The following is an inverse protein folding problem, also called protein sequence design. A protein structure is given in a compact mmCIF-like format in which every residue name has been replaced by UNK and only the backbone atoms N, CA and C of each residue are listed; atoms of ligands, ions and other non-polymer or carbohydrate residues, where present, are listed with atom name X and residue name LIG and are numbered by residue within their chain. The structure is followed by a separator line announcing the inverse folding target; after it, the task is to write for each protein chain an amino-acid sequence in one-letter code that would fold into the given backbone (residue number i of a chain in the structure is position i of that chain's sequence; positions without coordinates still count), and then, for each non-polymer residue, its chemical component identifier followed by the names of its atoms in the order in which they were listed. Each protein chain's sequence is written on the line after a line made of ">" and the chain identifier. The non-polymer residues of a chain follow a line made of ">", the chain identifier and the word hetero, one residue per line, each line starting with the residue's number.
data_IF_932128810863
#
_entry.id   IF_932128810863
#
_cell.length_a   1.000
_cell.length_b   1.000
_cell.length_c   1.000
_cell.angle_alpha   90.00
_cell.angle_beta   90.00
_cell.angle_gamma   90.00
#
_symmetry.space_group_name_H-M   'P 1'
#
loop_
_entity.id
_entity.type
_entity.pdbx_description
1 polymer ?
#
# COMPACT_ATOMS: atom_id res chain seq x y z
N UNK A 1 6.84 -26.69 7.64
CA UNK A 1 7.89 -25.35 7.63
C UNK A 1 6.57 -24.08 7.77
N UNK A 2 6.87 -23.52 8.91
CA UNK A 2 5.87 -22.10 8.56
C UNK A 2 6.69 -21.16 7.69
N UNK A 3 5.40 -20.66 6.54
CA UNK A 3 5.45 -20.15 5.80
C UNK A 3 5.84 -18.62 6.12
N UNK A 4 7.04 -17.84 5.43
CA UNK A 4 7.09 -16.79 5.68
C UNK A 4 6.20 -16.05 4.98
N UNK A 5 5.47 -15.11 5.44
CA UNK A 5 3.99 -14.41 4.94
C UNK A 5 5.02 -12.80 5.08
N UNK A 6 4.49 -12.09 4.39
CA UNK A 6 4.83 -10.88 3.61
C UNK A 6 4.35 -9.66 4.30
N UNK A 7 2.72 -10.16 4.72
CA UNK A 7 2.22 -9.58 5.67
C UNK A 7 2.01 -9.00 6.74
N UNK A 8 2.91 -7.47 6.98
CA UNK A 8 3.50 -7.29 8.48
C UNK A 8 2.72 -6.64 9.24
N UNK A 9 2.51 -6.72 10.13
CA UNK A 9 2.25 -5.68 11.44
C UNK A 9 3.50 -4.96 12.36
N UNK A 10 3.76 -3.63 12.54
CA UNK A 10 4.00 -3.52 13.66
C UNK A 10 5.04 -4.06 14.96
N UNK A 11 4.60 -5.23 15.57
CA UNK A 11 5.10 -6.42 15.77
C UNK A 11 5.52 -7.14 15.39
N UNK A 12 5.39 -7.82 14.26
CA UNK A 12 6.77 -8.40 13.24
C UNK A 12 7.62 -7.84 12.64
N UNK A 13 7.59 -6.37 13.03
CA UNK A 13 8.70 -5.66 11.72
C UNK A 13 10.00 -5.76 12.83
N UNK A 14 9.79 -5.76 14.35
CA UNK A 14 10.35 -5.74 14.96
C UNK A 14 10.91 -7.02 15.51
N UNK A 15 10.52 -9.02 15.07
CA UNK A 15 10.70 -9.66 15.10
C UNK A 15 10.96 -10.58 14.48
N UNK A 16 11.35 -10.19 13.26
CA UNK A 16 12.03 -10.59 12.15
C UNK A 16 13.08 -10.33 11.79
N UNK A 17 14.16 -10.41 10.91
CA UNK A 17 14.96 -9.99 9.95
C UNK A 17 14.35 -9.47 8.76
N UNK A 18 14.43 -8.11 8.61
CA UNK A 18 14.11 -7.73 7.33
C UNK A 18 15.26 -6.86 6.81
N UNK A 19 15.12 -6.35 5.35
CA UNK A 19 16.04 -6.15 4.55
C UNK A 19 16.55 -4.18 5.97
N UNK A 20 17.19 -4.01 5.52
CA UNK A 20 17.93 -2.79 6.27
C UNK A 20 17.49 -1.12 5.49
N UNK A 21 17.48 -1.17 4.47
CA UNK A 21 16.47 -0.17 3.57
C UNK A 21 14.86 -0.36 3.86
N UNK A 22 14.69 -1.30 4.65
CA UNK A 22 13.25 -1.56 4.62
C UNK A 22 12.92 -0.75 6.13
N UNK A 23 13.59 -1.25 7.31
CA UNK A 23 13.44 -0.42 8.48
C UNK A 23 13.94 0.85 8.56
N UNK A 24 14.86 1.39 7.80
CA UNK A 24 14.86 3.03 7.54
C UNK A 24 13.69 3.25 6.73
N UNK A 25 13.09 3.08 5.67
CA UNK A 25 11.92 3.58 5.63
C UNK A 25 10.89 3.71 6.03
N UNK A 26 10.64 2.66 7.18
CA UNK A 26 9.25 2.28 7.60
C UNK A 26 9.48 3.44 9.02
N UNK A 27 10.82 3.28 9.49
CA UNK A 27 10.65 4.71 10.18
C UNK A 27 10.79 5.45 9.73
N UNK A 28 10.83 6.64 8.44
CA UNK A 28 10.82 7.82 8.32
C UNK A 28 9.17 7.58 7.92
N UNK A 29 8.40 6.33 7.19
CA UNK A 29 6.90 6.74 7.25
C UNK A 29 6.21 7.13 8.44
N UNK A 30 6.95 6.57 9.55
CA UNK A 30 5.98 6.26 10.98
C UNK A 30 6.05 7.78 11.59
N UNK A 31 7.57 8.29 11.41
CA UNK A 31 7.74 9.20 11.78
C UNK A 31 6.89 10.64 11.00
N UNK A 32 6.97 10.56 9.77
CA UNK A 32 5.98 11.07 8.75
C UNK A 32 4.37 11.06 8.76
N UNK A 33 4.00 10.04 9.65
CA UNK A 33 2.57 9.78 9.39
C UNK A 33 2.07 10.30 10.95
N UNK A 34 2.98 10.20 12.21
CA UNK A 34 2.67 10.89 13.80
C UNK A 34 2.71 12.32 13.40
N UNK A 35 3.10 13.07 12.57
CA UNK A 35 2.84 14.82 12.82
C UNK A 35 1.84 15.30 12.25
N UNK A 36 1.58 15.52 13.04
CA UNK A 36 -0.02 16.92 13.30
C UNK A 36 -0.53 17.14 12.09
N UNK A 37 0.48 18.06 11.52
CA UNK A 37 0.47 18.92 10.18
C UNK A 37 0.50 18.47 9.09
N UNK A 38 1.19 17.07 8.72
CA UNK A 38 1.42 16.64 7.42
C UNK A 38 0.62 15.18 7.20
N UNK A 39 -0.23 14.68 8.04
CA UNK A 39 -0.68 13.30 7.85
C UNK A 39 -1.81 12.72 7.21
N UNK A 40 -2.32 12.24 6.40
CA UNK A 40 -3.64 11.80 6.01
C UNK A 40 -4.24 11.45 7.49
N UNK A 41 -5.44 11.46 7.91
CA UNK A 41 -6.20 11.41 9.01
C UNK A 41 -6.18 9.89 9.16
N UNK A 42 -6.74 9.16 8.59
CA UNK A 42 -7.06 7.89 8.48
C UNK A 42 -5.52 6.86 9.06
N UNK A 43 -4.40 7.59 8.27
CA UNK A 43 -3.13 6.95 8.62
C UNK A 43 -2.94 7.68 10.34
N UNK A 44 -2.89 8.65 10.51
CA UNK A 44 -2.91 8.77 11.89
C UNK A 44 -3.72 8.45 12.95
N UNK A 45 -5.25 7.41 12.91
CA UNK A 45 -5.51 7.40 14.02
C UNK A 45 -5.28 5.40 13.65
N UNK A 46 -4.97 5.28 12.39
CA UNK A 46 -4.73 3.52 12.36
C UNK A 46 -3.42 3.12 12.79
N UNK A 47 -2.29 4.11 12.58
CA UNK A 47 -0.83 4.23 13.56
C UNK A 47 -0.63 3.40 14.36
N UNK A 48 -1.26 4.50 15.34
CA UNK A 48 -1.04 4.33 17.04
C UNK A 48 -1.87 2.93 17.54
N UNK A 49 -3.00 2.27 16.89
CA UNK A 49 -3.71 1.16 16.70
C UNK A 49 -3.15 -0.04 16.07
N UNK A 50 -2.06 0.07 15.87
CA UNK A 50 -1.48 -1.01 14.59
C UNK A 50 -2.68 -1.69 13.83
N UNK A 51 -2.96 -0.96 13.47
CA UNK A 51 -4.23 -1.63 12.42
C UNK A 51 -4.00 -1.30 11.08
N UNK A 52 -2.37 -0.74 10.76
CA UNK A 52 -1.95 -0.57 9.34
C UNK A 52 -1.28 -1.95 9.16
N UNK A 53 -1.04 -2.04 7.90
CA UNK A 53 -0.09 -3.33 7.50
C UNK A 53 0.79 -2.57 6.75
N UNK A 54 1.89 -3.63 7.07
CA UNK A 54 2.90 -3.37 5.47
C UNK A 54 3.60 -4.66 4.74
N UNK A 55 4.23 -4.45 3.51
CA UNK A 55 5.23 -5.15 3.16
C UNK A 55 5.99 -4.24 2.38
N UNK A 56 7.26 -5.03 1.53
CA UNK A 56 8.30 -4.41 1.01
C UNK A 56 8.46 -4.68 -0.11
N UNK A 57 8.82 -4.56 -1.51
CA UNK A 57 9.46 -4.80 -2.76
C UNK A 57 10.46 -4.45 -3.36
N UNK A 58 11.18 -5.55 -2.95
CA UNK A 58 12.81 -5.17 -3.76
C UNK A 58 12.71 -5.69 -5.33
N UNK A 59 13.47 -4.85 -6.09
CA UNK A 59 13.46 -4.71 -7.46
C UNK A 59 13.43 -5.52 -8.51
N UNK A 60 14.17 -6.45 -7.38
CA UNK A 60 14.78 -7.50 -7.85
C UNK A 60 13.46 -8.76 -7.88
N UNK A 61 12.52 -8.85 -6.89
CA UNK A 61 11.67 -10.16 -6.90
C UNK A 61 10.64 -8.87 -6.29
N UNK A 62 9.48 -9.53 -7.21
CA UNK A 62 7.74 -9.06 -6.86
C UNK A 62 6.77 -10.29 -6.22
N UNK A 63 7.27 -11.77 -6.30
CA UNK A 63 6.70 -12.57 -6.87
C UNK A 63 5.68 -12.69 -4.80
N UNK A 64 6.47 -12.81 -3.64
CA UNK A 64 5.36 -12.85 -2.80
C UNK A 64 4.49 -11.59 -3.08
N UNK A 65 4.54 -10.40 -3.51
CA UNK A 65 3.55 -9.39 -3.07
C UNK A 65 1.90 -9.80 -3.82
N UNK A 66 1.57 -10.40 -4.98
CA UNK A 66 0.25 -11.16 -5.01
C UNK A 66 -0.40 -11.46 -3.89
N UNK A 67 0.25 -12.58 -3.35
CA UNK A 67 -0.14 -13.47 -1.87
C UNK A 67 -0.02 -12.49 -0.80
N UNK A 68 0.84 -11.65 -0.54
CA UNK A 68 0.38 -10.96 0.34
C UNK A 68 -0.99 -9.87 0.35
N UNK A 69 -0.94 -9.60 -0.85
CA UNK A 69 -2.09 -8.43 -0.95
C UNK A 69 -3.64 -9.01 -0.74
N UNK A 70 -3.33 -10.57 -1.27
CA UNK A 70 -4.61 -12.08 -0.94
C UNK A 70 -4.47 -11.44 0.61
N UNK A 71 -3.63 -12.08 1.15
CA UNK A 71 -3.52 -12.37 2.66
C UNK A 71 -4.17 -11.16 3.23
N UNK A 72 -3.96 -9.53 3.21
CA UNK A 72 -4.16 -8.85 3.29
C UNK A 72 -5.83 -8.33 2.72
N UNK A 73 -6.03 -8.82 1.69
CA UNK A 73 -7.69 -8.63 1.62
C UNK A 73 -8.46 -9.63 2.72
N UNK A 74 -8.22 -11.42 2.84
CA UNK A 74 -8.92 -11.72 3.91
C UNK A 74 -9.19 -11.28 5.39
N UNK A 75 -7.60 -10.59 5.82
CA UNK A 75 -7.87 -9.93 6.82
C UNK A 75 -8.83 -9.20 6.70
N UNK A 76 -9.47 -8.15 5.94
CA UNK A 76 -10.31 -6.79 6.12
C UNK A 76 -11.76 -7.53 5.98
N UNK A 77 -12.19 -8.51 5.82
CA UNK A 77 -13.20 -9.43 5.86
C UNK A 77 -13.78 -9.96 7.40
N UNK A 78 -12.36 -9.94 8.18
CA UNK A 78 -12.79 -10.43 9.76
C UNK A 78 -13.73 -9.52 10.48
N UNK A 79 -14.47 -9.81 11.10
CA UNK A 79 -15.55 -9.31 12.36
C UNK A 79 -14.72 -9.05 13.52
N UNK A 80 -14.83 -7.84 14.12
CA UNK A 80 -15.82 -6.64 13.77
C UNK A 80 -14.71 -5.68 12.54
N UNK A 81 -15.51 -5.05 11.91
CA UNK A 81 -14.71 -4.52 11.16
C UNK A 81 -13.47 -3.41 11.31
N UNK A 82 -12.36 -3.54 11.06
CA UNK A 82 -11.22 -2.84 11.45
C UNK A 82 -10.49 -2.33 9.92
N UNK A 83 -10.68 -0.65 10.13
CA UNK A 83 -10.35 0.09 8.42
C UNK A 83 -8.99 -0.22 8.31
N UNK A 84 -8.25 -0.85 7.82
CA UNK A 84 -6.87 -1.43 7.72
C UNK A 84 -6.87 -0.90 6.36
N UNK A 85 -5.23 -0.20 6.24
CA UNK A 85 -4.66 -0.08 4.65
C UNK A 85 -3.17 -1.28 4.97
N UNK A 86 -2.88 -1.34 3.65
CA UNK A 86 -1.70 -1.81 3.10
C UNK A 86 -0.72 -1.10 3.00
N UNK A 87 0.65 -1.25 3.40
CA UNK A 87 1.61 0.00 3.10
C UNK A 87 2.86 -0.75 2.39
N UNK A 88 3.07 -1.01 0.77
CA UNK A 88 4.17 -1.36 0.34
C UNK A 88 5.17 -0.60 0.02
N UNK A 89 6.40 -0.99 0.66
CA UNK A 89 7.91 0.06 0.36
C UNK A 89 8.31 -0.30 -0.73
N UNK A 90 8.40 0.57 -1.61
CA UNK A 90 9.28 -0.40 -2.99
C UNK A 90 10.99 0.26 -2.81
N UNK A 91 11.97 -0.90 -2.40
CA UNK A 91 13.28 -0.56 -2.64
C UNK A 91 13.85 0.85 -2.93
N UNK A 92 14.25 1.68 -2.32
CA UNK A 92 15.12 2.81 -2.62
C UNK A 92 16.33 2.89 -4.02
N UNK A 93 15.76 3.68 -4.45
CA UNK A 93 16.89 4.17 -6.12
C UNK A 93 18.44 4.54 -5.25
N UNK A 94 19.23 4.62 -5.75
CA UNK A 94 20.68 4.80 -5.33
C UNK A 94 20.44 6.67 -5.28
N UNK A 95 19.58 7.20 -6.42
CA UNK A 95 19.43 8.69 -6.90
C UNK A 95 17.92 8.58 -7.12
N UNK A 96 17.11 9.60 -6.53
CA UNK A 96 16.45 10.00 -6.76
C UNK A 96 15.62 10.42 -8.22
N UNK A 97 14.69 9.60 -8.40
CA UNK A 97 14.16 9.50 -9.92
C UNK A 97 13.07 10.97 -10.16
N UNK A 98 12.84 11.14 -11.02
CA UNK A 98 11.46 11.90 -11.67
C UNK A 98 10.33 11.49 -11.34
N UNK A 99 9.49 12.53 -11.37
CA UNK A 99 7.92 11.76 -11.09
C UNK A 99 7.26 11.04 -11.75
N UNK A 100 7.59 11.07 -13.29
CA UNK A 100 7.37 10.38 -14.32
C UNK A 100 7.61 8.20 -14.07
N UNK A 101 9.05 8.44 -13.36
CA UNK A 101 9.50 6.92 -12.96
C UNK A 101 8.75 6.25 -12.13
N UNK A 102 8.58 6.98 -11.37
CA UNK A 102 7.61 6.78 -10.31
C UNK A 102 6.46 6.49 -10.49
N UNK A 103 5.61 7.34 -10.92
CA UNK A 103 4.54 7.02 -11.96
C UNK A 103 4.40 5.71 -12.56
N UNK A 104 5.26 5.68 -13.25
CA UNK A 104 5.53 4.44 -14.15
C UNK A 104 5.67 2.77 -13.22
N UNK A 105 6.82 3.10 -12.34
CA UNK A 105 6.78 2.17 -11.66
C UNK A 105 5.24 1.58 -10.89
N UNK A 106 4.69 2.32 -10.47
CA UNK A 106 2.94 2.30 -9.85
C UNK A 106 2.32 1.50 -10.87
N UNK A 107 2.45 2.07 -12.27
CA UNK A 107 1.49 0.77 -12.73
C UNK A 107 1.68 -0.08 -13.27
N UNK A 108 3.73 -0.36 -13.09
CA UNK A 108 3.63 -1.78 -13.84
C UNK A 108 3.47 -2.82 -12.37
N UNK A 109 3.56 -2.20 -10.86
CA UNK A 109 3.45 -3.32 -10.33
C UNK A 109 1.52 -3.03 -9.98
N UNK A 110 0.83 -2.54 -10.57
CA UNK A 110 -0.76 -2.89 -10.77
C UNK A 110 -0.53 -3.70 -12.15
N UNK A 111 -0.24 -3.73 -12.91
CA UNK A 111 -0.31 -4.68 -14.13
C UNK A 111 0.10 -5.83 -13.79
N UNK A 112 1.48 -6.05 -12.72
CA UNK A 112 2.07 -7.24 -12.36
C UNK A 112 0.97 -7.81 -11.32
N UNK A 113 0.23 -7.12 -10.23
CA UNK A 113 -0.80 -7.44 -9.68
C UNK A 113 -1.80 -8.29 -10.52
N UNK A 114 -2.43 -7.36 -11.53
CA UNK A 114 -3.56 -8.05 -11.99
C UNK A 114 -3.25 -9.07 -13.39
N UNK A 115 -1.84 -9.47 -13.55
CA UNK A 115 -1.23 -10.37 -14.20
C UNK A 115 -1.39 -11.64 -13.32
N UNK A 116 -1.06 -11.17 -12.73
CA UNK A 116 -0.71 -12.94 -11.20
C UNK A 116 -2.10 -13.01 -10.50
N UNK A 117 -3.29 -12.25 -11.04
CA UNK A 117 -4.71 -12.76 -10.35
C UNK A 117 -4.90 -13.86 -10.80
N UNK A 118 -5.39 -14.79 -10.64
CA UNK A 118 -6.09 -15.84 -10.47
C UNK A 118 -8.14 -15.89 -10.86
N UNK A 119 -8.46 -14.55 -10.44
CA UNK A 119 -9.46 -13.72 -10.76
C UNK A 119 -9.55 -13.42 -11.45
N UNK A 120 -10.89 -13.28 -12.28
CA UNK A 120 -11.38 -12.41 -13.38
C UNK A 120 -11.69 -11.34 -13.14
N UNK A 121 -10.89 -10.58 -13.69
CA UNK A 121 -11.76 -9.08 -14.02
C UNK A 121 -13.09 -8.58 -13.77
N UNK A 122 -13.81 -7.78 -12.97
CA UNK A 122 -15.02 -7.48 -12.64
C UNK A 122 -15.98 -7.49 -13.75
N UNK A 123 -17.15 -8.13 -14.32
CA UNK A 123 -17.93 -7.64 -15.69
C UNK A 123 -17.95 -6.16 -15.52
N UNK A 124 -18.43 -5.79 -14.22
CA UNK A 124 -18.62 -4.22 -14.11
C UNK A 124 -17.67 -3.13 -13.61
N UNK A 125 -16.50 -3.43 -13.74
CA UNK A 125 -15.40 -2.26 -13.49
C UNK A 125 -14.68 -2.14 -14.94
N UNK A 126 -14.86 -1.15 -15.54
CA UNK A 126 -13.87 -0.81 -17.04
C UNK A 126 -12.59 -1.20 -16.80
N UNK A 127 -12.47 -1.88 -18.11
CA UNK A 127 -10.64 -2.33 -18.41
C UNK A 127 -9.46 -0.63 -18.21
N UNK A 128 -10.15 0.32 -19.25
CA UNK A 128 -9.69 1.30 -19.12
C UNK A 128 -9.42 2.20 -17.94
N UNK A 129 -8.12 2.85 -18.04
CA UNK A 129 -7.74 3.27 -16.16
C UNK A 129 -7.92 5.10 -16.56
N UNK A 130 -8.56 4.99 -17.67
CA UNK A 130 -9.54 6.62 -18.11
C UNK A 130 -10.45 6.47 -17.99
N UNK A 131 -11.39 5.95 -17.51
CA UNK A 131 -12.97 5.77 -17.22
C UNK A 131 -12.98 5.82 -16.10
N UNK A 132 -14.14 6.82 -16.04
CA UNK A 132 -14.33 7.61 -14.83
C UNK A 132 -14.80 6.53 -13.81
N UNK A 133 -15.53 5.29 -13.86
CA UNK A 133 -15.84 3.96 -13.26
C UNK A 133 -14.63 2.91 -13.33
N UNK A 134 -13.27 3.47 -13.16
CA UNK A 134 -12.40 2.35 -13.46
C UNK A 134 -11.80 1.98 -11.81
N UNK A 135 -11.68 1.26 -11.47
CA UNK A 135 -10.72 1.08 -10.28
C UNK A 135 -10.02 -0.42 -10.12
N UNK A 136 -8.73 0.15 -9.72
CA UNK A 136 -8.10 -1.18 -9.56
C UNK A 136 -8.82 -2.23 -9.03
N UNK A 137 -8.84 -3.34 -9.24
CA UNK A 137 -8.91 -4.53 -8.85
C UNK A 137 -8.19 -6.04 -8.04
N UNK A 138 -8.62 -6.76 -7.84
CA UNK A 138 -8.11 -7.88 -7.59
C UNK A 138 -8.20 -8.68 -6.27
N UNK A 139 -8.54 -9.88 -6.56
CA UNK A 139 -9.40 -10.65 -6.05
C UNK A 139 -10.84 -10.55 -6.22
N UNK A 140 -11.13 -10.10 -7.56
CA UNK A 140 -12.71 -9.61 -7.28
C UNK A 140 -13.30 -8.13 -6.59
N UNK A 141 -12.27 -8.00 -5.88
CA UNK A 141 -12.52 -6.32 -4.63
C UNK A 141 -11.67 -5.34 -5.45
N UNK A 142 -12.72 -4.07 -5.55
CA UNK A 142 -12.37 -2.83 -5.76
C UNK A 142 -11.47 -2.16 -4.94
N UNK A 143 -10.21 -1.61 -5.04
CA UNK A 143 -8.98 -1.52 -4.38
C UNK A 143 -8.74 0.41 -4.91
N UNK A 144 -9.22 1.08 -3.56
CA UNK A 144 -8.60 2.29 -3.60
C UNK A 144 -6.96 1.99 -3.85
N UNK A 145 -6.04 2.45 -4.81
CA UNK A 145 -4.70 2.47 -5.02
C UNK A 145 -4.28 3.67 -5.02
N UNK A 146 -2.78 4.04 -4.40
CA UNK A 146 -2.25 5.37 -4.27
C UNK A 146 -0.50 4.92 -4.46
N UNK A 147 0.11 6.31 -4.52
CA UNK A 147 1.93 5.79 -4.72
C UNK A 147 1.79 7.59 -3.78
N UNK A 148 3.00 7.47 -2.96
CA UNK A 148 3.72 8.52 -2.46
C UNK A 148 5.00 8.52 -2.73
N UNK A 149 5.64 9.44 -3.53
CA UNK A 149 7.00 9.21 -4.37
C UNK A 149 8.14 10.01 -3.92
N UNK A 150 8.95 9.82 -3.63
CA UNK A 150 10.54 10.53 -2.76
C UNK A 150 10.08 11.96 -3.86
N UNK A 151 9.83 12.20 -4.84
CA UNK A 151 9.62 13.57 -5.53
C UNK A 151 8.96 14.77 -5.29
N UNK A 152 8.07 13.37 -4.83
CA UNK A 152 7.14 14.43 -3.95
C UNK A 152 7.11 15.85 -2.93
N UNK A 153 8.24 16.28 -3.16
CA UNK A 153 8.91 17.25 -1.81
C UNK A 153 7.98 18.47 -1.73
N UNK A 154 7.43 18.80 -2.43
CA UNK A 154 6.30 20.56 -2.76
C UNK A 154 5.19 19.94 -2.08
N UNK A 155 4.32 18.47 -1.86
CA UNK A 155 4.02 18.09 -1.04
C UNK A 155 3.77 17.14 0.21
N UNK A 156 4.23 18.20 1.24
CA UNK A 156 4.60 17.32 2.26
C UNK A 156 4.04 16.27 2.83
N UNK A 157 2.31 16.40 2.62
CA UNK A 157 1.31 15.02 2.94
C UNK A 157 1.77 13.47 2.29
N UNK A 158 2.84 13.96 1.56
CA UNK A 158 3.18 12.66 0.44
C UNK A 158 4.51 12.85 0.53
N UNK A 159 5.50 13.49 0.96
CA UNK A 159 7.04 12.94 1.33
C UNK A 159 6.79 12.33 2.92
N UNK A 160 7.18 10.67 1.85
CA UNK A 160 7.13 9.61 3.17
C UNK A 160 8.54 8.80 3.24
N UNK A 161 9.80 9.79 3.06
CA UNK A 161 11.35 9.11 2.98
C UNK A 161 11.69 9.14 1.31
N UNK A 162 12.93 8.11 1.86
CA UNK A 162 13.24 7.50 0.40
C UNK A 162 12.63 6.39 -0.09
N UNK A 163 11.67 6.13 -0.02
CA UNK A 163 10.99 4.54 -0.61
C UNK A 163 10.07 5.63 -1.26
N UNK A 164 9.37 5.05 -2.52
CA UNK A 164 7.90 5.02 -2.75
C UNK A 164 7.40 3.95 -1.58
N UNK A 165 6.20 4.76 -1.31
CA UNK A 165 5.19 3.95 -0.65
C UNK A 165 3.90 3.54 -2.26
N UNK A 166 3.84 2.07 -1.94
CA UNK A 166 2.16 2.41 -2.36
C UNK A 166 1.25 1.28 -1.47
N UNK A 167 0.00 2.40 -1.36
CA UNK A 167 -1.36 2.15 -0.64
C UNK A 167 -1.99 1.27 -1.13
N UNK A 168 -2.59 -0.10 -0.45
CA UNK A 168 -3.85 -0.29 -1.07
C UNK A 168 -4.67 -0.62 0.29
N UNK A 169 -6.55 -0.28 -0.60
CA UNK A 169 -7.35 0.31 0.55
C UNK A 169 -9.00 -0.58 -0.08
N UNK A 170 -8.79 -1.84 0.36
CA UNK A 170 -10.51 -2.22 -0.07
C UNK A 170 -11.33 -0.78 0.25
N UNK A 171 -12.25 -1.32 -0.95
CA UNK A 171 -13.39 0.00 -0.43
C UNK A 171 -14.12 -0.49 0.20
N UNK A 172 -14.42 -1.80 0.88
CA UNK A 172 -14.94 -2.01 2.12
C UNK A 172 -15.02 -1.02 3.77
N UNK A 173 -13.70 -0.50 3.65
CA UNK A 173 -13.13 0.29 4.67
C UNK A 173 -13.75 1.56 4.33
N UNK A 174 -14.30 2.25 3.30
CA UNK A 174 -15.20 3.25 3.72
C UNK A 174 -16.60 3.18 3.92
N UNK A 175 -17.47 1.95 3.96
CA UNK A 175 -18.50 1.68 4.29
C UNK A 175 -18.64 2.37 5.76
N UNK A 176 -19.88 3.37 5.83
CA UNK A 176 -20.16 4.15 6.49
C UNK A 176 -19.46 5.60 6.79
N UNK A 177 -18.61 5.67 6.33
CA UNK A 177 -17.88 7.23 6.45
C UNK A 177 -19.23 8.21 5.16
N UNK A 178 -19.41 8.79 6.08
CA UNK A 178 -20.63 10.02 5.68
C UNK A 178 -19.50 10.93 5.68
N UNK A 179 -19.08 11.40 4.26
CA UNK A 179 -18.56 12.99 3.90
C UNK A 179 -18.90 14.16 5.06
N UNK A 180 -18.35 14.77 6.19
CA UNK A 180 -18.72 15.68 6.90
C UNK A 180 -18.51 17.15 5.74
N UNK A 181 -19.43 17.66 5.31
CA UNK A 181 -20.26 18.73 4.58
C UNK A 181 -19.01 20.00 5.07
#
# INVERSE_FOLDING_TARGET
>A
MVKKSYLLDQNSITKVPLPSWFNVSYTQFQQAVLKKDVSCFFGRKAEPLGELRYSFLPHADWSHLPKTLKEFLELTKQRPLVRRGLFVFVEPEEKEQPLQYYRRYFWDVLQYLNTQDDKAWPVHTPREPEHHLWSFCFEEESLFSFADAPANKQRKTRDLGQSMVIGFQPTIIFEGLEGTE
#
